data_IF_420447350276
#
_entry.id   IF_420447350276
#
_cell.length_a   1.000
_cell.length_b   1.000
_cell.length_c   1.000
_cell.angle_alpha   90.00
_cell.angle_beta   90.00
_cell.angle_gamma   90.00
#
_symmetry.space_group_name_H-M   'P 1'
#
loop_
_entity.id
_entity.type
_entity.pdbx_description
1 polymer ?
#
# COMPACT_ATOMS: atom_id res chain seq x y z
N UNK A 1 -11.49 -19.35 6.24
CA UNK A 1 -12.40 -19.06 7.16
C UNK A 1 -11.72 -18.58 8.34
N UNK A 2 -12.24 -16.75 8.55
CA UNK A 2 -11.08 -16.68 9.92
C UNK A 2 -10.90 -17.32 11.27
N UNK A 3 -10.90 -18.11 11.49
CA UNK A 3 -11.10 -18.74 12.49
C UNK A 3 -9.52 -19.18 13.47
N UNK A 4 -9.06 -18.08 14.68
CA UNK A 4 -7.54 -18.49 14.73
C UNK A 4 -8.22 -19.85 15.57
N UNK A 5 -7.47 -21.29 14.88
CA UNK A 5 -7.84 -22.41 15.42
C UNK A 5 -6.40 -23.24 15.61
N UNK A 6 -6.50 -22.89 16.95
CA UNK A 6 -5.36 -24.37 17.21
C UNK A 6 -4.56 -25.52 16.40
N UNK A 7 -3.08 -25.40 16.09
CA UNK A 7 -2.73 -26.38 14.50
C UNK A 7 -3.36 -27.63 14.96
N UNK A 8 -3.44 -28.16 16.22
CA UNK A 8 -3.90 -29.36 16.03
C UNK A 8 -5.65 -29.56 15.68
N UNK A 9 -6.60 -28.88 16.10
CA UNK A 9 -7.79 -28.68 15.51
C UNK A 9 -7.98 -28.79 13.97
N UNK A 10 -7.35 -28.09 13.30
CA UNK A 10 -7.07 -27.71 11.77
C UNK A 10 -8.13 -29.00 11.12
N UNK A 11 -7.72 -30.27 11.35
CA UNK A 11 -8.71 -31.14 10.51
C UNK A 11 -9.55 -31.67 11.15
N UNK A 12 -10.11 -31.25 12.38
CA UNK A 12 -11.40 -31.50 13.00
C UNK A 12 -12.41 -30.31 12.38
N UNK A 13 -11.84 -28.99 12.10
CA UNK A 13 -12.31 -27.71 11.91
C UNK A 13 -12.68 -27.71 10.71
N UNK A 14 -11.70 -28.35 9.75
CA UNK A 14 -12.04 -28.27 8.13
C UNK A 14 -13.07 -29.76 7.55
N UNK A 15 -13.55 -30.49 8.59
CA UNK A 15 -14.45 -31.16 8.41
C UNK A 15 -15.72 -30.72 8.77
N UNK A 16 -15.90 -30.19 10.08
CA UNK A 16 -17.17 -29.51 11.14
C UNK A 16 -17.50 -27.91 10.03
N UNK A 17 -17.06 -27.58 9.85
CA UNK A 17 -16.97 -26.31 9.04
C UNK A 17 -16.84 -25.94 7.66
N UNK A 18 -17.79 -25.34 6.97
CA UNK A 18 -18.10 -25.35 5.97
C UNK A 18 -17.06 -24.09 5.53
N UNK A 19 -16.57 -24.15 4.66
CA UNK A 19 -15.53 -22.64 4.34
C UNK A 19 -16.36 -21.66 3.06
N UNK A 20 -16.36 -20.37 3.09
CA UNK A 20 -17.32 -19.43 2.25
C UNK A 20 -16.52 -19.92 0.89
N UNK A 21 -17.74 -19.99 0.31
CA UNK A 21 -18.19 -20.60 -1.66
C UNK A 21 -16.81 -19.51 -2.34
N UNK A 22 -15.99 -19.61 -2.99
CA UNK A 22 -15.26 -19.15 -4.26
C UNK A 22 -16.21 -19.22 -5.27
N UNK A 23 -17.10 -19.94 -5.71
CA UNK A 23 -18.23 -20.29 -7.02
C UNK A 23 -19.40 -20.83 -6.32
N UNK A 24 -20.21 -20.70 -6.84
CA UNK A 24 -21.53 -21.72 -7.40
C UNK A 24 -22.21 -21.64 -8.82
N UNK A 25 -22.98 -22.71 -8.84
CA UNK A 25 -24.23 -22.80 -9.86
C UNK A 25 -25.43 -22.32 -9.27
N UNK A 26 -26.00 -20.91 -10.42
CA UNK A 26 -27.29 -20.19 -10.47
C UNK A 26 -27.04 -19.23 -10.11
N UNK A 27 -28.18 -17.76 -10.00
CA UNK A 27 -28.28 -16.64 -10.04
C UNK A 27 -28.56 -15.77 -8.72
N UNK A 28 -28.29 -16.70 -7.29
CA UNK A 28 -28.55 -16.55 -6.02
C UNK A 28 -27.80 -16.71 -5.26
N UNK A 29 -27.45 -16.97 -3.87
CA UNK A 29 -27.02 -17.56 -2.62
C UNK A 29 -27.75 -17.68 -1.22
N UNK A 30 -27.99 -18.71 -0.82
CA UNK A 30 -28.19 -18.55 0.36
C UNK A 30 -27.23 -17.70 1.44
N UNK A 31 -28.04 -17.50 2.99
CA UNK A 31 -27.35 -17.05 3.79
C UNK A 31 -26.32 -17.95 4.14
N UNK A 32 -25.00 -17.91 4.30
CA UNK A 32 -24.02 -18.68 5.24
C UNK A 32 -23.92 -18.29 6.31
N UNK A 33 -24.74 -18.82 7.19
CA UNK A 33 -24.93 -18.54 8.83
C UNK A 33 -23.18 -18.84 10.02
N UNK A 34 -22.46 -18.00 10.26
CA UNK A 34 -21.67 -18.50 11.00
C UNK A 34 -22.16 -18.06 13.09
N UNK A 35 -21.87 -19.50 13.66
CA UNK A 35 -22.48 -19.44 14.81
C UNK A 35 -21.46 -18.68 15.90
N UNK A 36 -21.57 -17.62 16.80
CA UNK A 36 -20.60 -16.91 17.69
C UNK A 36 -20.05 -16.31 17.38
N UNK A 37 -19.56 -16.18 15.75
CA UNK A 37 -18.67 -14.57 15.15
C UNK A 37 -19.52 -13.52 15.30
N UNK A 38 -20.24 -13.25 16.22
CA UNK A 38 -20.89 -11.89 16.59
C UNK A 38 -19.62 -10.64 17.06
N UNK A 39 -19.62 -9.53 16.44
CA UNK A 39 -19.08 -8.27 16.81
C UNK A 39 -19.70 -7.93 18.19
N UNK A 40 -18.46 -7.55 19.34
CA UNK A 40 -19.30 -6.44 20.30
C UNK A 40 -20.74 -5.22 19.82
N UNK A 41 -21.30 -5.48 20.17
CA UNK A 41 -22.72 -4.07 20.31
C UNK A 41 -23.32 -4.80 18.94
N UNK A 42 -22.96 -5.75 18.23
CA UNK A 42 -24.24 -6.00 17.14
C UNK A 42 -25.54 -6.23 17.75
N UNK A 43 -26.59 -6.24 16.99
CA UNK A 43 -27.90 -6.07 16.84
C UNK A 43 -28.46 -7.15 16.13
N UNK A 44 -29.59 -7.51 16.45
CA UNK A 44 -30.15 -8.72 15.64
C UNK A 44 -31.16 -7.73 14.36
N UNK A 45 -30.70 -8.13 13.17
CA UNK A 45 -31.49 -7.52 12.13
C UNK A 45 -32.90 -7.74 12.39
N UNK A 46 -33.71 -8.69 13.33
CA UNK A 46 -34.78 -8.96 12.88
C UNK A 46 -35.78 -8.31 13.88
N UNK A 47 -34.72 -8.20 15.58
CA UNK A 47 -35.65 -7.77 16.56
C UNK A 47 -35.06 -6.05 17.06
N UNK A 48 -33.95 -6.19 16.93
CA UNK A 48 -33.01 -5.04 17.18
C UNK A 48 -32.32 -4.94 18.61
N UNK A 49 -32.20 -6.16 19.04
CA UNK A 49 -31.85 -6.25 20.40
C UNK A 49 -30.48 -7.03 19.97
N UNK A 50 -29.30 -6.63 21.24
CA UNK A 50 -28.28 -6.98 20.89
C UNK A 50 -27.77 -8.51 21.00
N UNK A 51 -27.11 -8.91 20.27
CA UNK A 51 -26.29 -10.06 19.94
C UNK A 51 -25.50 -10.36 20.81
N UNK A 52 -24.54 -11.75 21.07
CA UNK A 52 -23.46 -12.33 21.85
C UNK A 52 -23.37 -11.56 23.17
N UNK A 53 -24.68 -11.67 24.08
CA UNK A 53 -24.71 -10.99 25.17
C UNK A 53 -24.45 -12.46 25.97
N UNK A 54 -25.10 -13.99 25.47
CA UNK A 54 -24.93 -15.18 26.20
C UNK A 54 -23.44 -14.93 26.52
N UNK A 55 -23.05 -15.82 27.53
CA UNK A 55 -21.62 -16.43 27.69
C UNK A 55 -21.13 -17.97 26.95
N UNK A 56 -21.72 -17.65 25.58
CA UNK A 56 -22.05 -19.05 24.76
C UNK A 56 -22.08 -18.64 23.18
N UNK A 57 -21.52 -19.28 22.57
CA UNK A 57 -21.44 -18.89 20.91
C UNK A 57 -22.92 -19.31 20.73
N UNK A 58 -24.01 -18.64 20.74
CA UNK A 58 -25.67 -18.83 20.82
C UNK A 58 -26.00 -18.28 19.41
N UNK A 59 -25.62 -17.25 18.89
CA UNK A 59 -26.20 -15.99 17.53
C UNK A 59 -25.12 -16.16 16.48
N UNK A 60 -25.55 -15.96 15.66
CA UNK A 60 -25.61 -16.22 14.04
C UNK A 60 -25.03 -14.46 13.36
N UNK A 61 -23.96 -14.80 12.51
CA UNK A 61 -23.72 -14.00 11.30
C UNK A 61 -23.73 -14.49 10.15
N UNK A 62 -24.15 -13.93 9.00
CA UNK A 62 -23.70 -13.93 7.68
C UNK A 62 -22.55 -13.72 7.21
N UNK A 63 -21.87 -14.48 6.87
CA UNK A 63 -20.67 -14.36 6.20
C UNK A 63 -20.71 -13.64 4.83
N UNK A 64 -21.72 -13.21 4.23
CA UNK A 64 -22.29 -12.54 2.81
C UNK A 64 -22.85 -10.94 3.05
N UNK A 65 -24.15 -10.77 4.11
CA UNK A 65 -23.99 -9.93 3.79
C UNK A 65 -24.27 -9.10 5.48
N UNK A 66 -23.27 -9.98 6.29
CA UNK A 66 -22.58 -9.16 7.68
C UNK A 66 -23.95 -9.47 8.67
N UNK A 67 -25.34 -9.46 8.28
CA UNK A 67 -26.14 -9.33 9.28
C UNK A 67 -25.63 -10.26 10.46
N UNK A 68 -26.34 -9.52 11.75
CA UNK A 68 -26.28 -10.81 12.89
C UNK A 68 -27.74 -11.32 13.32
N UNK A 69 -28.14 -12.23 13.80
CA UNK A 69 -29.96 -12.67 13.89
C UNK A 69 -29.38 -13.64 15.20
N UNK A 70 -30.53 -13.47 16.01
CA UNK A 70 -30.67 -14.57 17.08
C UNK A 70 -30.81 -15.84 16.70
N UNK A 71 -30.70 -17.18 17.33
CA UNK A 71 -31.20 -18.46 17.59
C UNK A 71 -32.76 -18.05 16.77
N UNK A 72 -33.32 -17.62 17.79
CA UNK A 72 -35.08 -17.86 17.79
C UNK A 72 -35.85 -16.44 16.73
N UNK A 73 -34.23 -16.05 16.08
CA UNK A 73 -35.24 -14.82 15.30
C UNK A 73 -34.41 -15.42 13.73
N UNK A 74 -33.78 -16.25 13.75
CA UNK A 74 -33.34 -16.98 12.05
C UNK A 74 -34.42 -17.20 11.14
N UNK A 75 -35.34 -18.00 11.88
CA UNK A 75 -36.71 -18.25 11.00
C UNK A 75 -37.35 -17.32 10.40
N UNK A 76 -37.35 -15.98 10.96
CA UNK A 76 -38.27 -14.86 10.48
C UNK A 76 -37.43 -14.23 9.05
N UNK A 77 -36.04 -14.56 8.90
CA UNK A 77 -35.40 -13.51 7.77
C UNK A 77 -35.67 -14.72 6.41
N UNK A 78 -35.29 -14.21 4.99
CA UNK A 78 -35.70 -14.83 3.44
C UNK A 78 -34.36 -15.71 4.11
N UNK A 79 -34.61 -17.01 3.02
CA UNK A 79 -33.29 -18.01 3.12
C UNK A 79 -32.34 -17.44 2.21
N UNK A 80 -32.51 -16.68 1.29
CA UNK A 80 -31.53 -15.91 0.30
C UNK A 80 -31.09 -14.40 0.59
N UNK A 81 -29.74 -14.37 0.37
CA UNK A 81 -28.82 -13.43 0.83
C UNK A 81 -28.76 -12.66 -0.46
N UNK A 82 -28.97 -11.32 0.04
CA UNK A 82 -28.89 -9.96 -0.57
C UNK A 82 -27.79 -9.72 -0.59
N UNK A 83 -26.39 -10.22 -0.21
CA UNK A 83 -25.07 -9.69 -0.35
C UNK A 83 -25.20 -8.39 0.52
N UNK A 84 -26.12 -7.68 1.42
CA UNK A 84 -26.21 -6.92 2.43
C UNK A 84 -25.40 -5.37 1.91
N UNK A 85 -24.74 -4.42 2.37
CA UNK A 85 -24.80 -3.01 2.54
C UNK A 85 -23.60 -2.76 1.28
N UNK A 86 -22.45 -3.85 1.45
CA UNK A 86 -21.04 -3.78 0.60
C UNK A 86 -21.21 -4.39 -0.81
N UNK A 87 -22.47 -4.68 -1.18
CA UNK A 87 -22.69 -5.97 -2.50
C UNK A 87 -22.16 -5.05 -3.93
N UNK A 88 -21.63 -3.87 -3.74
CA UNK A 88 -21.36 -3.24 -4.48
C UNK A 88 -19.76 -3.42 -5.05
N UNK A 89 -19.12 -3.99 -3.90
CA UNK A 89 -17.79 -4.13 -3.46
C UNK A 89 -17.81 -5.70 -4.13
N UNK A 90 -18.26 -6.89 -3.71
CA UNK A 90 -18.48 -7.81 -3.65
C UNK A 90 -18.28 -8.31 -4.93
N UNK A 91 -17.90 -9.57 -5.37
CA UNK A 91 -18.35 -10.62 -6.28
C UNK A 91 -18.64 -11.75 -6.07
N UNK A 92 -20.10 -11.75 -6.19
CA UNK A 92 -20.88 -12.69 -5.90
C UNK A 92 -20.46 -14.55 -6.53
N UNK A 93 -20.61 -15.18 -5.40
CA UNK A 93 -19.82 -16.85 -6.06
C UNK A 93 -21.16 -17.05 -7.24
N UNK A 94 -21.61 -16.92 -7.46
CA UNK A 94 -22.16 -17.02 -8.93
C UNK A 94 -22.12 -16.27 -9.57
N UNK A 95 -21.37 -15.33 -10.00
CA UNK A 95 -20.85 -14.42 -10.97
C UNK A 95 -19.23 -15.37 -11.28
N UNK A 96 -18.85 -15.50 -10.28
CA UNK A 96 -16.95 -16.54 -10.73
C UNK A 96 -17.62 -18.04 -11.39
N UNK A 97 -16.49 -17.95 -11.85
CA UNK A 97 -16.12 -19.36 -12.65
C UNK A 97 -15.23 -19.89 -12.86
N UNK A 98 -14.48 -21.15 -12.20
CA UNK A 98 -12.72 -21.38 -11.81
C UNK A 98 -12.65 -22.47 -12.68
N UNK A 99 -11.63 -22.34 -13.19
CA UNK A 99 -10.62 -24.00 -13.61
C UNK A 99 -9.98 -24.13 -12.97
N UNK A 100 -9.39 -25.39 -12.71
CA UNK A 100 -8.46 -26.12 -12.45
C UNK A 100 -7.11 -26.02 -13.97
N UNK A 101 -5.77 -25.57 -13.30
CA UNK A 101 -4.54 -25.21 -13.48
C UNK A 101 -3.62 -26.08 -13.40
N UNK A 102 -2.35 -26.06 -14.01
CA UNK A 102 -1.17 -26.94 -12.98
C UNK A 102 -0.94 -28.55 -13.72
N UNK A 103 -0.17 -29.12 -12.77
CA UNK A 103 0.16 -30.30 -13.49
C UNK A 103 0.15 -31.32 -12.01
N UNK A 104 -0.13 -32.57 -12.25
CA UNK A 104 -0.38 -33.72 -11.39
C UNK A 104 0.45 -33.05 -10.02
N UNK A 105 0.02 -33.31 -9.20
CA UNK A 105 0.88 -32.80 -7.81
C UNK A 105 0.68 -30.84 -7.04
N UNK A 106 0.51 -30.51 -8.40
CA UNK A 106 0.40 -28.51 -8.01
C UNK A 106 -0.52 -27.86 -8.84
N UNK A 107 -1.70 -28.76 -8.60
CA UNK A 107 -3.29 -28.28 -9.31
C UNK A 107 -3.42 -26.84 -8.22
N UNK A 108 -4.20 -26.01 -9.02
CA UNK A 108 -5.19 -24.99 -8.06
C UNK A 108 -5.94 -24.36 -8.66
N UNK A 109 -6.70 -23.82 -8.68
CA UNK A 109 -8.41 -23.27 -9.18
C UNK A 109 -7.89 -21.81 -9.36
N UNK A 110 -7.81 -21.66 -10.56
CA UNK A 110 -7.85 -19.99 -11.10
C UNK A 110 -9.04 -19.36 -11.34
N UNK A 111 -9.80 -18.02 -11.43
CA UNK A 111 -10.57 -17.30 -11.97
C UNK A 111 -10.61 -17.69 -13.48
N UNK A 112 -11.60 -18.30 -13.94
CA UNK A 112 -11.71 -18.16 -15.81
C UNK A 112 -12.30 -16.94 -16.16
N UNK A 113 -13.34 -17.06 -15.78
CA UNK A 113 -14.10 -15.70 -15.64
C UNK A 113 -14.98 -15.05 -15.05
N UNK A 114 -15.50 -13.77 -15.22
CA UNK A 114 -16.63 -13.38 -13.89
C UNK A 114 -17.66 -12.39 -14.44
N UNK A 115 -18.72 -13.00 -14.53
CA UNK A 115 -20.14 -12.40 -15.33
C UNK A 115 -20.97 -11.33 -14.04
N UNK A 116 -20.98 -10.21 -14.52
CA UNK A 116 -21.76 -9.61 -13.88
C UNK A 116 -22.70 -9.62 -13.30
N UNK A 117 -23.12 -9.15 -12.03
CA UNK A 117 -24.18 -9.62 -11.15
C UNK A 117 -25.45 -8.43 -11.67
N UNK A 118 -26.85 -8.64 -11.76
CA UNK A 118 -27.72 -8.10 -12.72
C UNK A 118 -28.14 -6.90 -11.99
N UNK A 119 -27.33 -6.59 -11.01
CA UNK A 119 -27.67 -5.21 -9.75
C UNK A 119 -26.71 -4.27 -10.28
N UNK A 120 -27.04 -2.72 -9.86
CA UNK A 120 -26.14 -1.45 -9.91
C UNK A 120 -26.66 -0.48 -9.09
N UNK A 121 -25.63 -0.45 -8.42
CA UNK A 121 -24.22 -0.09 -9.18
C UNK A 121 -23.58 -1.23 -8.15
N UNK A 122 -22.17 -1.54 -9.26
CA UNK A 122 -21.27 -2.71 -9.36
C UNK A 122 -19.76 -1.93 -9.59
N UNK A 123 -18.64 -1.87 -8.73
CA UNK A 123 -17.74 -1.63 -8.54
C UNK A 123 -16.93 -2.26 -7.50
N UNK A 124 -16.65 -3.48 -8.41
CA UNK A 124 -15.54 -4.47 -7.46
C UNK A 124 -14.21 -4.44 -7.11
N UNK A 125 -13.88 -4.94 -5.83
CA UNK A 125 -12.80 -4.26 -4.77
C UNK A 125 -11.83 -6.02 -5.00
N UNK A 126 -10.80 -5.49 -4.97
CA UNK A 126 -9.85 -6.16 -5.37
C UNK A 126 -8.73 -6.15 -4.56
N UNK A 127 -8.48 -7.33 -2.87
CA UNK A 127 -7.54 -7.07 -1.72
C UNK A 127 -6.12 -7.42 -2.18
N UNK A 128 -4.85 -6.93 -2.47
CA UNK A 128 -3.70 -7.38 -2.81
C UNK A 128 -2.85 -6.95 -0.83
N UNK A 129 -2.47 -8.07 -0.74
CA UNK A 129 -1.29 -7.91 0.29
C UNK A 129 -0.58 -8.59 0.69
N UNK A 130 0.71 -8.19 1.47
CA UNK A 130 1.89 -9.08 1.37
C UNK A 130 1.37 -9.76 2.97
N UNK A 131 1.57 -10.73 3.65
CA UNK A 131 1.03 -11.67 4.38
C UNK A 131 1.92 -11.20 5.78
N UNK A 132 3.73 -10.74 5.20
CA UNK A 132 4.76 -10.60 6.35
C UNK A 132 4.43 -9.21 6.69
N UNK A 133 3.73 -8.10 5.72
CA UNK A 133 4.03 -6.72 5.92
C UNK A 133 3.49 -6.66 7.81
N UNK A 134 4.38 -5.41 8.06
CA UNK A 134 3.46 -4.95 9.32
C UNK A 134 3.65 -6.01 10.60
N UNK A 135 4.93 -6.51 10.04
CA UNK A 135 4.73 -7.57 11.82
C UNK A 135 3.83 -8.85 11.66
N UNK A 136 3.51 -9.18 10.53
CA UNK A 136 2.65 -10.48 10.21
C UNK A 136 1.21 -9.45 10.16
N UNK A 137 0.51 -8.62 10.61
CA UNK A 137 -0.32 -8.18 10.35
C UNK A 137 -1.07 -8.15 9.11
N UNK A 138 -0.36 -8.51 7.60
CA UNK A 138 -0.89 -8.38 6.63
C UNK A 138 -1.87 -10.17 6.55
N UNK A 139 -1.29 -10.38 7.54
CA UNK A 139 -2.16 -12.19 7.42
C UNK A 139 -3.48 -11.81 7.80
N UNK A 140 -3.82 -10.77 9.00
CA UNK A 140 -5.24 -10.20 9.76
C UNK A 140 -5.85 -10.06 8.47
N UNK A 141 -5.43 -8.55 8.14
CA UNK A 141 -5.99 -8.52 6.68
C UNK A 141 -6.30 -9.21 5.68
N UNK A 142 -5.72 -9.93 5.39
CA UNK A 142 -6.23 -11.09 4.48
C UNK A 142 -7.23 -12.11 5.00
N UNK A 143 -7.33 -12.12 6.06
CA UNK A 143 -8.39 -13.23 7.06
C UNK A 143 -9.54 -12.54 6.86
N UNK A 144 -9.40 -11.19 7.41
CA UNK A 144 -10.87 -9.98 7.72
C UNK A 144 -11.77 -9.93 6.05
N UNK A 145 -10.55 -9.63 5.15
CA UNK A 145 -11.24 -9.40 4.24
C UNK A 145 -12.02 -10.42 3.21
N UNK A 146 -11.79 -11.81 3.52
CA UNK A 146 -12.03 -12.82 3.12
C UNK A 146 -13.15 -12.99 4.06
N UNK A 147 -13.67 -12.41 5.14
CA UNK A 147 -14.47 -12.53 6.16
C UNK A 147 -15.91 -11.94 5.12
N UNK A 148 -15.54 -11.04 4.91
CA UNK A 148 -16.41 -9.81 4.26
C UNK A 148 -16.54 -10.30 2.45
N UNK A 149 -15.49 -9.79 1.46
CA UNK A 149 -15.37 -10.24 0.15
C UNK A 149 -15.83 -11.97 -0.09
N UNK A 150 -15.72 -11.85 -1.54
CA UNK A 150 -15.46 -13.20 -2.04
C UNK A 150 -13.81 -13.77 -1.39
N UNK A 151 -13.48 -15.02 -1.07
CA UNK A 151 -11.92 -15.39 -1.00
C UNK A 151 -11.51 -15.04 -2.15
N UNK A 152 -11.54 -15.05 -3.37
CA UNK A 152 -11.05 -15.07 -4.46
C UNK A 152 -10.66 -13.84 -4.91
N UNK A 153 -11.30 -12.49 -4.24
CA UNK A 153 -10.70 -11.18 -4.74
C UNK A 153 -9.88 -11.19 -3.94
N UNK A 154 -9.61 -11.90 -2.47
CA UNK A 154 -8.08 -11.64 -1.98
C UNK A 154 -7.27 -12.02 -2.18
N UNK A 155 -5.89 -11.24 -2.36
CA UNK A 155 -4.70 -11.74 -3.25
C UNK A 155 -3.50 -11.49 -2.53
N UNK A 156 -3.06 -12.96 -1.72
CA UNK A 156 -1.87 -12.89 -1.22
C UNK A 156 -0.88 -12.66 -1.94
N UNK A 157 0.39 -11.99 -1.50
CA UNK A 157 1.59 -11.81 -2.82
C UNK A 157 2.83 -12.80 -2.31
N UNK A 158 2.81 -13.53 -1.24
CA UNK A 158 3.65 -14.85 -0.83
C UNK A 158 3.23 -15.96 -1.53
N UNK A 159 1.82 -15.66 -2.22
CA UNK A 159 0.90 -17.40 -3.02
C UNK A 159 1.31 -17.15 -4.03
N UNK A 160 0.72 -15.46 -4.65
CA UNK A 160 0.50 -15.65 -6.08
C UNK A 160 1.22 -14.28 -6.39
N UNK A 161 1.94 -14.19 -7.73
CA UNK A 161 2.35 -12.75 -8.01
C UNK A 161 1.78 -11.30 -8.41
N UNK A 162 1.44 -10.41 -8.33
CA UNK A 162 0.71 -9.07 -8.22
C UNK A 162 -0.20 -9.16 -9.75
N UNK A 163 0.69 -9.90 -10.82
CA UNK A 163 -0.16 -10.18 -12.15
C UNK A 163 -1.48 -10.52 -12.28
N UNK A 164 -1.36 -12.16 -11.10
CA UNK A 164 -2.50 -12.57 -11.03
C UNK A 164 -3.37 -12.32 -9.92
N UNK A 165 -3.76 -10.68 -9.21
CA UNK A 165 -4.72 -10.14 -8.78
C UNK A 165 -5.46 -9.25 -9.60
N UNK A 166 -4.04 -8.61 -10.50
CA UNK A 166 -4.74 -7.26 -11.33
C UNK A 166 -5.38 -8.20 -12.41
N UNK A 167 -5.37 -9.51 -12.72
CA UNK A 167 -6.43 -10.08 -13.84
C UNK A 167 -7.34 -10.16 -13.76
N UNK A 168 -8.28 -10.24 -12.52
CA UNK A 168 -9.35 -9.50 -12.34
C UNK A 168 -10.18 -7.96 -12.66
N UNK A 169 -9.29 -7.12 -13.48
CA UNK A 169 -9.78 -6.82 -13.76
C UNK A 169 -9.71 -6.36 -15.24
N UNK A 170 -8.84 -7.19 -16.06
CA UNK A 170 -9.17 -8.38 -17.14
C UNK A 170 -10.42 -9.17 -17.59
N UNK A 171 -10.77 -9.42 -16.48
CA UNK A 171 -11.81 -10.21 -16.55
C UNK A 171 -13.13 -9.18 -16.42
N UNK A 172 -13.20 -8.17 -15.56
CA UNK A 172 -14.16 -7.41 -15.26
C UNK A 172 -14.21 -6.16 -16.52
N UNK A 173 -14.04 -6.31 -17.60
CA UNK A 173 -13.66 -5.09 -18.47
C UNK A 173 -14.50 -3.93 -18.38
N UNK A 174 -16.26 -4.51 -18.37
CA UNK A 174 -17.01 -3.26 -18.63
C UNK A 174 -17.19 -2.87 -17.17
N UNK A 175 -16.60 -3.12 -16.10
CA UNK A 175 -16.28 -1.88 -14.97
C UNK A 175 -15.39 -1.69 -13.88
N UNK A 176 -15.51 -0.59 -13.61
CA UNK A 176 -14.09 -0.27 -13.02
C UNK A 176 -14.45 -0.87 -12.08
N UNK A 177 -12.81 -1.52 -11.50
CA UNK A 177 -12.79 -2.38 -10.73
C UNK A 177 -11.72 -1.36 -9.35
N UNK A 178 -11.76 -1.45 -7.90
CA UNK A 178 -10.51 -0.49 -7.05
C UNK A 178 -9.61 -1.55 -6.48
N UNK A 179 -8.56 -1.50 -6.14
CA UNK A 179 -7.54 -1.67 -5.55
C UNK A 179 -7.29 -1.20 -4.10
N UNK A 180 -7.21 -2.29 -3.39
CA UNK A 180 -6.62 -2.31 -2.21
C UNK A 180 -5.39 -2.64 -2.08
N UNK A 181 -3.93 -1.65 -1.55
CA UNK A 181 -3.17 -1.76 -1.38
C UNK A 181 -2.79 -2.77 0.03
N UNK A 182 -2.39 -3.18 1.19
CA UNK A 182 -1.87 -3.52 2.40
C UNK A 182 -0.65 -3.76 2.46
N UNK A 183 -0.06 -2.89 2.36
CA UNK A 183 1.49 -2.76 2.55
C UNK A 183 1.94 -1.74 3.23
N UNK A 184 3.57 -1.41 2.26
CA UNK A 184 4.34 -0.30 2.30
C UNK A 184 4.27 0.87 1.41
N UNK A 185 4.95 1.78 0.94
CA UNK A 185 5.11 2.67 -0.08
C UNK A 185 5.77 1.57 -1.23
N UNK A 186 7.14 0.68 -0.86
CA UNK A 186 7.62 0.26 -2.12
C UNK A 186 6.65 -1.02 -2.74
N UNK A 187 5.66 -1.60 -1.60
CA UNK A 187 4.33 -2.52 -2.19
C UNK A 187 3.19 -1.71 -2.82
N UNK A 188 3.15 -0.48 -2.93
CA UNK A 188 2.76 0.37 -3.40
C UNK A 188 3.27 0.83 -4.80
N UNK A 189 4.44 1.18 -5.30
CA UNK A 189 5.29 1.11 -6.10
C UNK A 189 5.08 -0.67 -7.21
N UNK A 190 4.85 -1.39 -6.89
CA UNK A 190 5.94 -2.20 -7.24
C UNK A 190 3.89 -2.55 -7.65
N UNK A 191 2.66 -2.30 -6.96
CA UNK A 191 1.73 -2.92 -7.79
C UNK A 191 1.33 -2.10 -8.93
N UNK A 192 1.72 -0.35 -8.67
CA UNK A 192 1.55 0.49 -9.88
C UNK A 192 2.06 0.33 -10.92
N UNK A 193 3.64 -0.41 -11.00
CA UNK A 193 4.53 -1.28 -11.84
C UNK A 193 3.81 -1.93 -12.76
N UNK A 194 2.64 -2.59 -11.55
CA UNK A 194 2.69 -4.01 -12.66
C UNK A 194 1.39 -3.59 -13.19
N UNK A 195 0.49 -2.52 -12.97
CA UNK A 195 -0.35 -1.95 -13.44
C UNK A 195 -0.14 -1.34 -14.91
N UNK A 196 0.60 -0.79 -15.17
CA UNK A 196 1.50 -0.01 -16.13
C UNK A 196 2.04 -1.24 -17.48
N UNK A 197 2.54 -1.91 -16.60
CA UNK A 197 2.82 -3.61 -18.23
C UNK A 197 1.21 -3.90 -18.36
N UNK A 198 0.51 -4.01 -17.01
CA UNK A 198 -0.84 -5.04 -17.77
C UNK A 198 -1.44 -3.76 -18.81
N UNK A 199 -1.45 -3.00 -18.86
CA UNK A 199 -2.14 -1.42 -19.58
C UNK A 199 -3.67 -1.72 -19.54
N UNK A 200 -3.89 -1.73 -17.69
CA UNK A 200 -5.29 -2.19 -17.33
C UNK A 200 -6.22 -0.99 -18.21
N UNK A 201 -7.38 -0.76 -18.57
CA UNK A 201 -8.22 0.27 -19.21
C UNK A 201 -9.88 0.02 -19.05
N UNK A 202 -10.37 1.17 -18.00
CA UNK A 202 -9.89 1.99 -17.52
C UNK A 202 -8.95 1.48 -16.25
N UNK A 203 -7.82 2.47 -15.95
CA UNK A 203 -6.67 1.98 -15.30
C UNK A 203 -7.50 1.81 -13.26
N UNK A 204 -7.38 1.33 -12.38
CA UNK A 204 -8.53 1.12 -11.64
C UNK A 204 -7.96 1.89 -10.36
N UNK A 205 -8.78 2.86 -10.15
CA UNK A 205 -7.81 4.26 -8.89
C UNK A 205 -7.88 2.93 -7.24
N UNK A 206 -6.63 2.80 -7.28
CA UNK A 206 -6.18 2.51 -5.85
C UNK A 206 -5.63 3.28 -4.49
N UNK A 207 -5.86 2.29 -3.47
CA UNK A 207 -5.83 2.70 -2.00
C UNK A 207 -4.71 2.20 -1.53
N UNK A 208 -5.06 2.54 -0.38
CA UNK A 208 -3.84 1.76 0.74
C UNK A 208 -4.16 1.69 2.05
N UNK A 209 -4.11 0.24 2.21
CA UNK A 209 -4.19 0.17 4.07
C UNK A 209 -2.28 -0.26 4.51
N UNK A 210 -2.25 1.00 5.16
CA UNK A 210 -0.50 1.36 5.53
C UNK A 210 -0.53 -0.18 6.72
N UNK A 211 0.54 -0.79 5.89
CA UNK A 211 1.12 -1.48 7.25
C UNK A 211 2.74 -1.53 7.38
N UNK A 212 3.35 -0.66 7.09
CA UNK A 212 4.47 -0.09 6.62
C UNK A 212 4.71 1.31 8.48
N UNK A 213 5.70 1.64 8.26
CA UNK A 213 6.66 2.54 9.02
C UNK A 213 6.16 4.13 9.18
N UNK A 214 6.99 4.17 7.24
CA UNK A 214 6.85 5.29 6.78
C UNK A 214 5.24 6.03 6.56
N UNK A 215 4.63 5.16 5.36
CA UNK A 215 3.70 5.46 5.25
C UNK A 215 2.82 6.75 4.57
N UNK A 216 4.10 7.12 4.25
CA UNK A 216 4.03 8.41 3.94
C UNK A 216 2.42 8.85 2.22
N UNK A 217 2.43 7.66 1.13
CA UNK A 217 1.50 7.60 0.44
C UNK A 217 0.19 7.48 1.53
N UNK A 218 -0.16 7.02 2.22
CA UNK A 218 -1.60 6.39 2.80
C UNK A 218 -1.70 7.92 3.71
N UNK A 219 -0.91 8.98 4.42
CA UNK A 219 -1.28 10.23 4.82
C UNK A 219 -1.45 11.22 3.95
N UNK A 220 -0.57 11.38 2.65
CA UNK A 220 -1.41 12.11 1.88
C UNK A 220 -2.71 11.75 1.30
N UNK A 221 -3.60 10.74 1.26
CA UNK A 221 -4.51 10.50 0.81
C UNK A 221 -5.55 10.07 1.40
N UNK A 222 -5.35 10.35 2.88
CA UNK A 222 -5.98 10.21 4.35
C UNK A 222 -6.37 8.92 4.66
N UNK A 223 -5.89 7.99 4.60
CA UNK A 223 -5.71 6.55 4.80
C UNK A 223 -4.79 5.87 5.99
N UNK A 224 -4.53 7.47 6.74
CA UNK A 224 -3.85 7.28 7.99
C UNK A 224 -2.59 6.25 8.41
N UNK A 225 -1.87 6.81 9.69
CA UNK A 225 -0.21 7.02 9.32
C UNK A 225 0.02 5.51 9.52
N UNK A 226 -1.44 4.48 9.52
CA UNK A 226 -1.06 3.21 9.60
C UNK A 226 -1.66 2.35 10.92
N UNK A 227 -2.32 1.60 10.81
CA UNK A 227 -3.35 0.43 11.48
C UNK A 227 -2.26 -0.18 12.57
N UNK A 228 -2.42 -0.68 13.67
CA UNK A 228 -2.66 -2.13 14.36
C UNK A 228 -3.49 -3.49 14.16
N UNK A 229 -3.07 -4.02 13.89
CA UNK A 229 -3.87 -5.33 14.00
C UNK A 229 -4.97 -5.82 14.61
N UNK A 230 -5.06 -5.00 15.92
CA UNK A 230 -6.26 -5.32 16.73
C UNK A 230 -7.29 -4.64 16.40
N UNK A 231 -6.73 -3.13 15.88
CA UNK A 231 -7.88 -2.17 15.29
C UNK A 231 -8.58 -2.29 14.39
N UNK A 232 -7.94 -3.18 12.93
CA UNK A 232 -8.82 -2.53 11.62
C UNK A 232 -10.26 -3.15 11.49
N UNK A 233 -10.94 -2.60 11.79
CA UNK A 233 -12.15 -3.01 11.58
C UNK A 233 -12.52 -2.72 9.90
N UNK A 234 -12.03 -3.76 9.22
CA UNK A 234 -12.26 -3.84 7.80
C UNK A 234 -13.73 -2.94 6.90
N UNK A 235 -15.13 -3.36 8.12
CA UNK A 235 -15.71 -2.49 7.42
C UNK A 235 -15.95 -1.00 7.69
N UNK A 236 -15.38 -0.18 8.41
CA UNK A 236 -15.23 1.05 8.15
C UNK A 236 -14.31 1.16 7.30
N UNK A 237 -13.42 0.61 6.50
CA UNK A 237 -12.63 0.36 5.91
C UNK A 237 -13.08 0.99 4.87
N UNK A 238 -14.16 -0.06 4.26
CA UNK A 238 -14.92 -0.31 2.92
C UNK A 238 -16.55 0.94 2.93
N UNK A 239 -16.72 1.35 4.14
CA UNK A 239 -17.47 2.65 4.31
C UNK A 239 -16.94 3.49 3.68
N UNK A 240 -15.26 3.51 4.14
CA UNK A 240 -14.65 4.94 3.83
C UNK A 240 -14.36 5.07 2.43
N UNK A 241 -13.81 3.74 1.69
CA UNK A 241 -13.75 3.16 0.00
C UNK A 241 -15.07 3.75 -0.30
N UNK A 242 -16.14 3.21 -0.20
CA UNK A 242 -17.63 3.61 -0.49
C UNK A 242 -17.54 5.27 -0.52
N UNK A 243 -17.13 6.44 0.01
CA UNK A 243 -17.27 7.30 0.23
C UNK A 243 -15.86 8.31 -0.24
N UNK A 244 -14.99 7.83 -0.58
CA UNK A 244 -13.99 8.15 -1.37
C UNK A 244 -13.90 8.87 -2.55
N UNK A 245 -12.86 9.90 -2.90
CA UNK A 245 -12.88 10.33 -4.51
C UNK A 245 -11.57 9.73 -4.75
N UNK A 246 -11.90 9.94 -6.40
CA UNK A 246 -10.63 9.81 -7.41
C UNK A 246 -9.77 10.84 -7.11
N UNK A 247 -8.46 10.81 -7.78
CA UNK A 247 -8.25 11.57 -7.56
C UNK A 247 -6.73 11.17 -8.50
N UNK A 248 -5.67 11.53 -9.62
CA UNK A 248 -4.51 11.78 -10.30
C UNK A 248 -3.27 11.97 -9.15
N UNK A 249 -2.37 10.77 -9.78
CA UNK A 249 -0.95 11.10 -9.38
C UNK A 249 0.08 10.65 -10.26
N UNK A 250 0.85 11.94 -10.17
CA UNK A 250 1.72 11.93 -11.24
C UNK A 250 2.69 10.59 -10.77
N UNK A 251 3.39 10.25 -12.01
CA UNK A 251 4.61 8.58 -11.28
C UNK A 251 5.81 9.50 -12.59
N UNK A 252 6.99 8.75 -12.18
CA UNK A 252 8.31 9.26 -12.22
C UNK A 252 8.61 8.06 -12.72
N UNK A 253 9.56 8.25 -14.17
CA UNK A 253 10.38 7.43 -14.76
C UNK A 253 11.76 7.65 -14.07
N UNK A 254 12.96 7.04 -13.53
CA UNK A 254 14.24 7.12 -13.16
C UNK A 254 14.69 6.57 -14.17
N UNK A 255 15.31 7.37 -15.20
CA UNK A 255 16.45 6.41 -16.18
C UNK A 255 17.80 6.63 -15.53
N UNK A 256 18.23 5.08 -15.45
CA UNK A 256 20.21 5.47 -14.92
C UNK A 256 20.75 4.91 -15.75
N UNK A 257 21.69 5.81 -16.65
CA UNK A 257 22.79 5.49 -17.53
C UNK A 257 23.95 5.38 -16.68
N UNK A 258 24.77 3.82 -16.48
CA UNK A 258 26.14 3.99 -15.71
C UNK A 258 27.05 4.78 -16.45
N UNK A 259 28.55 5.54 -15.91
CA UNK A 259 29.38 5.59 -16.29
C UNK A 259 30.34 4.86 -17.14
N UNK A 260 30.63 4.76 -18.44
CA UNK A 260 31.66 3.48 -18.65
C UNK A 260 33.02 3.80 -18.19
N UNK A 261 33.26 2.59 -18.08
CA UNK A 261 34.46 2.18 -17.37
C UNK A 261 35.48 1.46 -17.82
N UNK A 262 36.33 1.72 -18.70
CA UNK A 262 36.75 0.94 -19.57
C UNK A 262 36.00 0.08 -20.81
N UNK A 263 35.88 1.24 -21.33
CA UNK A 263 34.83 0.58 -22.52
C UNK A 263 33.79 0.12 -22.44
N UNK A 264 33.60 -0.56 -21.63
CA UNK A 264 32.38 -1.30 -21.21
C UNK A 264 31.33 -0.81 -20.20
N UNK A 265 29.94 -0.70 -20.82
CA UNK A 265 28.94 0.16 -19.75
C UNK A 265 28.03 -1.35 -19.56
N UNK A 266 27.88 -0.94 -17.75
CA UNK A 266 26.76 -2.05 -17.57
C UNK A 266 25.37 -1.47 -18.34
N UNK A 267 24.28 -2.42 -18.34
CA UNK A 267 23.00 -2.17 -19.47
C UNK A 267 22.28 -0.55 -18.28
N UNK A 268 21.58 0.22 -18.99
CA UNK A 268 20.62 1.00 -18.00
C UNK A 268 19.93 0.31 -17.59
N UNK A 269 19.45 0.92 -16.35
CA UNK A 269 18.44 0.85 -15.60
C UNK A 269 17.24 1.47 -15.83
N UNK A 270 16.09 1.26 -15.52
CA UNK A 270 14.64 2.16 -15.62
C UNK A 270 14.07 1.58 -13.96
N UNK A 271 13.87 2.66 -13.13
CA UNK A 271 12.95 2.49 -12.07
C UNK A 271 12.11 3.24 -12.06
N UNK A 272 10.66 3.30 -11.27
CA UNK A 272 9.46 4.22 -10.97
C UNK A 272 9.71 4.82 -9.73
N UNK A 273 8.41 6.11 -9.57
CA UNK A 273 9.20 6.69 -8.38
C UNK A 273 7.45 7.19 -8.62
N UNK A 274 6.94 7.00 -7.12
CA UNK A 274 5.46 8.28 -6.92
C UNK A 274 5.54 8.62 -5.81
N UNK A 275 6.79 8.55 -4.71
CA UNK A 275 6.49 9.30 -3.64
C UNK A 275 8.01 10.15 -4.31
N UNK A 276 9.22 9.55 -3.52
CA UNK A 276 10.07 10.47 -3.70
C UNK A 276 11.32 9.51 -3.70
N UNK A 277 12.30 10.41 -4.24
CA UNK A 277 13.91 9.67 -4.34
C UNK A 277 14.66 10.20 -4.24
N UNK A 278 15.87 9.85 -3.15
CA UNK A 278 16.49 10.33 -2.54
C UNK A 278 18.37 9.98 -2.50
N UNK A 279 19.26 11.25 -2.76
CA UNK A 279 20.80 10.51 -2.90
C UNK A 279 21.22 11.00 -1.34
N UNK A 280 22.35 10.69 -1.09
CA UNK A 280 23.16 11.21 0.35
C UNK A 280 22.63 10.29 1.62
N UNK A 281 22.55 11.47 2.96
CA UNK A 281 22.81 10.90 4.13
C UNK A 281 20.94 10.48 4.05
N UNK A 282 19.63 11.09 3.85
CA UNK A 282 18.46 10.26 4.16
C UNK A 282 19.02 8.69 3.41
N UNK A 283 19.08 8.70 2.14
CA UNK A 283 19.27 7.31 1.78
C UNK A 283 20.01 6.27 2.49
N UNK A 284 21.06 6.82 2.85
CA UNK A 284 22.13 6.16 3.76
C UNK A 284 21.25 5.85 4.90
N UNK A 285 20.36 6.82 5.98
CA UNK A 285 19.62 6.62 6.63
C UNK A 285 18.71 5.22 6.25
N UNK A 286 17.74 5.12 5.12
CA UNK A 286 17.16 4.10 4.66
C UNK A 286 18.34 3.07 4.57
N UNK A 287 19.09 3.22 3.97
CA UNK A 287 19.86 1.79 3.29
C UNK A 287 20.32 0.70 4.92
N UNK A 288 20.76 1.66 5.47
CA UNK A 288 21.02 0.90 7.11
C UNK A 288 19.92 0.53 7.90
N UNK A 289 18.65 1.33 7.51
CA UNK A 289 17.72 0.65 7.98
C UNK A 289 16.99 -0.67 7.69
N UNK A 290 17.07 -1.03 6.53
CA UNK A 290 16.82 -1.90 5.53
C UNK A 290 17.80 -3.44 6.03
N UNK A 291 19.27 -3.18 5.70
CA UNK A 291 20.51 -4.08 6.32
C UNK A 291 19.84 -4.81 7.85
N UNK A 292 19.64 -3.48 8.78
CA UNK A 292 19.62 -3.62 10.16
C UNK A 292 18.00 -4.86 10.32
N UNK A 293 16.80 -4.62 9.16
CA UNK A 293 15.87 -5.32 9.30
C UNK A 293 15.71 -6.69 8.94
N UNK A 294 16.88 -6.85 7.97
CA UNK A 294 17.46 -8.04 7.13
C UNK A 294 18.39 -8.93 8.81
N UNK A 295 18.97 -7.99 9.51
CA UNK A 295 19.62 -9.09 10.34
C UNK A 295 18.99 -9.74 11.74
N UNK A 296 19.60 -11.01 11.60
CA UNK A 296 19.03 -11.91 13.07
C UNK A 296 18.68 -10.77 14.48
N UNK A 297 19.38 -10.75 14.43
CA UNK A 297 19.52 -9.48 15.96
C UNK A 297 18.25 -8.87 15.80
N UNK A 298 17.30 -8.32 15.16
CA UNK A 298 16.24 -7.58 15.05
C UNK A 298 15.06 -8.54 15.55
N UNK A 299 15.48 -8.79 16.88
CA UNK A 299 13.87 -9.63 17.70
C UNK A 299 13.12 -8.94 18.21
N UNK A 300 12.99 -7.25 17.99
CA UNK A 300 12.25 -6.26 18.57
C UNK A 300 11.33 -5.59 18.12
N UNK A 301 10.67 -6.56 17.01
CA UNK A 301 9.23 -6.58 16.22
C UNK A 301 8.40 -5.06 16.77
N UNK A 302 8.60 -3.56 16.75
CA UNK A 302 7.75 -2.35 17.00
C UNK A 302 7.73 -1.64 16.12
N UNK A 303 6.49 -0.84 15.67
CA UNK A 303 6.63 0.05 14.78
C UNK A 303 7.61 1.57 15.73
N UNK A 304 7.11 1.85 16.90
CA UNK A 304 7.86 2.62 17.89
C UNK A 304 9.42 2.45 18.11
N UNK A 305 9.98 1.16 17.81
CA UNK A 305 11.09 1.02 18.28
C UNK A 305 11.56 1.23 16.87
N UNK A 306 11.11 0.86 15.28
CA UNK A 306 11.10 1.28 14.18
C UNK A 306 11.44 3.35 14.56
N UNK A 307 10.56 3.61 14.21
CA UNK A 307 10.56 4.86 14.31
C UNK A 307 11.70 5.68 15.39
N UNK A 308 12.08 5.35 16.50
CA UNK A 308 13.02 5.07 17.45
C UNK A 308 14.55 4.95 16.57
N UNK A 309 14.92 3.93 15.78
CA UNK A 309 15.44 3.56 14.95
C UNK A 309 16.15 4.56 14.03
N UNK A 310 15.50 4.88 13.14
CA UNK A 310 15.13 6.14 12.31
C UNK A 310 16.22 7.17 13.17
N UNK A 311 15.57 7.37 14.55
CA UNK A 311 16.41 8.62 15.03
C UNK A 311 18.12 8.70 15.44
N UNK A 312 18.02 7.61 16.30
CA UNK A 312 19.31 7.00 16.77
C UNK A 312 20.29 6.94 15.31
N UNK A 313 19.92 6.55 14.22
CA UNK A 313 20.86 6.42 13.21
C UNK A 313 21.34 8.09 12.48
N UNK A 314 20.60 8.76 13.10
CA UNK A 314 20.57 9.95 12.87
C UNK A 314 21.53 10.68 13.82
N UNK A 315 21.57 10.11 14.79
CA UNK A 315 22.79 10.63 15.95
C UNK A 315 24.49 9.97 15.66
N UNK A 316 24.74 9.17 14.99
CA UNK A 316 26.35 8.52 15.02
C UNK A 316 26.88 9.11 13.79
N UNK A 317 27.90 9.53 14.11
CA UNK A 317 29.63 10.55 13.43
C UNK A 317 29.56 9.05 12.72
N UNK A 318 29.59 7.80 12.54
CA UNK A 318 30.33 7.24 11.27
C UNK A 318 29.46 7.16 10.16
N UNK A 319 28.01 7.63 10.23
CA UNK A 319 27.32 7.92 8.75
C UNK A 319 27.71 9.21 8.20
N UNK A 320 27.90 10.01 8.67
CA UNK A 320 28.09 11.50 8.00
C UNK A 320 29.67 11.02 6.81
N UNK A 321 30.78 10.49 7.53
CA UNK A 321 31.95 10.65 6.22
C UNK A 321 31.70 10.16 4.79
N UNK A 322 30.76 9.03 4.44
CA UNK A 322 30.08 9.12 3.55
C UNK A 322 29.53 9.56 2.67
N UNK A 323 28.63 10.32 3.30
CA UNK A 323 28.30 11.52 2.73
C UNK A 323 28.19 12.49 2.33
N UNK A 324 29.65 13.37 3.24
CA UNK A 324 30.04 14.46 3.41
C UNK A 324 30.63 15.12 1.96
N UNK A 325 30.89 16.49 1.94
CA UNK A 325 31.59 17.06 0.32
C UNK A 325 30.68 16.40 -0.64
N UNK A 326 29.08 16.50 -0.51
CA UNK A 326 28.08 15.65 -1.74
C UNK A 326 28.16 16.78 -2.61
N UNK A 327 28.99 17.95 -3.06
CA UNK A 327 29.47 18.47 -4.43
C UNK A 327 30.04 18.23 -5.23
N UNK A 328 31.50 17.53 -4.59
CA UNK A 328 32.11 17.21 -5.17
C UNK A 328 31.43 15.76 -5.78
N UNK A 329 30.57 15.49 -5.40
CA UNK A 329 29.98 13.61 -5.34
C UNK A 329 28.83 14.02 -6.30
N UNK A 330 28.33 14.54 -6.32
CA UNK A 330 27.04 14.82 -7.22
C UNK A 330 26.95 16.35 -7.86
N UNK A 331 26.52 16.54 -8.87
CA UNK A 331 25.66 17.68 -9.70
C UNK A 331 24.40 17.30 -10.15
N UNK A 332 23.63 18.67 -9.87
CA UNK A 332 22.18 18.36 -10.04
C UNK A 332 21.78 20.07 -10.98
N UNK A 333 20.99 19.30 -11.90
CA UNK A 333 20.49 20.39 -13.00
C UNK A 333 18.81 19.99 -12.93
N UNK A 334 17.95 21.53 -12.78
CA UNK A 334 16.82 21.21 -12.64
C UNK A 334 16.46 21.77 -14.13
N UNK A 335 15.29 21.28 -14.70
CA UNK A 335 15.09 21.94 -16.60
C UNK A 335 16.39 22.25 -16.91
N UNK A 336 17.36 21.79 -17.02
CA UNK A 336 18.78 21.99 -17.64
C UNK A 336 19.77 23.47 -16.98
N UNK A 337 19.19 23.61 -16.03
CA UNK A 337 19.99 24.91 -14.97
C UNK A 337 20.49 24.12 -14.19
N UNK A 338 22.52 24.60 -13.78
CA UNK A 338 22.55 23.83 -12.62
C UNK A 338 22.48 24.62 -11.40
N UNK A 339 22.00 23.59 -10.30
CA UNK A 339 22.15 24.54 -8.95
C UNK A 339 23.26 23.84 -8.53
N UNK A 340 23.43 25.30 -7.36
CA UNK A 340 23.88 24.99 -6.43
C UNK A 340 23.69 24.34 -5.20
N UNK A 341 24.98 23.04 -4.78
CA UNK A 341 24.56 21.95 -4.06
C UNK A 341 25.45 22.08 -2.92
N UNK A 342 26.43 23.74 -2.87
CA UNK A 342 27.26 23.59 -1.47
C UNK A 342 26.95 23.07 -0.26
N UNK A 343 27.58 23.01 1.03
CA UNK A 343 26.80 22.52 1.91
C UNK A 343 26.13 21.30 2.34
N UNK A 344 25.82 21.14 0.97
CA UNK A 344 24.23 19.96 1.02
C UNK A 344 24.98 18.43 1.19
N UNK A 345 24.47 17.55 2.72
CA UNK A 345 24.51 15.98 2.74
C UNK A 345 23.78 14.93 1.58
N UNK A 346 22.68 15.34 1.50
CA UNK A 346 21.77 15.52 0.68
C UNK A 346 20.40 15.61 -0.05
N UNK A 347 20.31 14.97 -1.50
CA UNK A 347 18.99 15.83 -2.44
C UNK A 347 17.88 14.86 -2.13
N UNK A 348 17.02 15.63 -1.94
CA UNK A 348 15.39 14.89 -2.04
C UNK A 348 14.54 15.50 -2.74
N UNK A 349 14.34 14.74 -3.80
CA UNK A 349 13.04 14.73 -5.02
C UNK A 349 11.86 14.08 -4.84
N UNK A 350 11.11 15.39 -4.41
CA UNK A 350 9.48 15.02 -4.06
C UNK A 350 8.54 14.88 -5.11
N UNK A 351 8.04 14.00 -5.30
CA UNK A 351 6.26 14.32 -6.32
C UNK A 351 5.34 14.69 -5.12
N UNK A 352 5.42 13.91 -3.69
CA UNK A 352 3.94 13.95 -2.79
C UNK A 352 4.47 15.10 -1.45
N UNK A 353 3.39 15.52 -1.26
CA UNK A 353 4.22 16.45 0.07
C UNK A 353 4.51 16.24 1.65
N UNK A 354 4.65 14.34 1.43
CA UNK A 354 4.83 13.72 2.50
C UNK A 354 6.26 13.09 2.80
N UNK A 355 6.95 13.26 3.81
CA UNK A 355 8.70 12.66 3.67
C UNK A 355 8.70 12.25 5.01
N UNK A 356 9.27 11.20 5.21
CA UNK A 356 10.48 10.72 6.18
C UNK A 356 9.60 10.85 7.48
N UNK A 357 7.93 9.92 6.99
CA UNK A 357 7.13 9.98 8.09
C UNK A 357 6.74 11.19 8.88
N UNK A 358 5.70 11.87 8.02
CA UNK A 358 4.87 12.71 8.04
C UNK A 358 4.68 14.12 7.76
N UNK A 359 6.25 14.34 7.58
CA UNK A 359 7.07 15.62 7.25
C UNK A 359 6.70 15.94 6.01
N UNK A 360 6.51 17.43 5.94
CA UNK A 360 5.77 18.08 5.04
C UNK A 360 6.95 19.06 4.77
N UNK A 361 8.27 19.17 4.18
CA UNK A 361 9.33 19.63 3.77
C UNK A 361 8.81 20.82 2.88
N UNK A 362 8.28 21.02 1.84
CA UNK A 362 7.68 21.97 0.95
C UNK A 362 7.42 23.38 1.75
N UNK A 363 6.28 22.63 2.49
CA UNK A 363 4.83 24.00 3.36
C UNK A 363 6.07 24.04 4.92
N UNK A 364 6.88 24.02 4.93
CA UNK A 364 7.99 24.34 6.30
C UNK A 364 8.46 25.37 6.29
N UNK A 365 8.12 26.60 7.16
CA UNK A 365 8.98 27.99 7.40
C UNK A 365 8.22 29.18 6.15
N UNK A 366 9.10 30.34 6.21
CA UNK A 366 8.86 31.45 5.65
C UNK A 366 8.80 31.44 4.38
N UNK A 367 10.12 30.81 3.74
CA UNK A 367 9.81 30.05 2.43
C UNK A 367 8.90 29.49 1.39
N UNK A 368 7.66 28.81 2.79
CA UNK A 368 6.71 27.70 1.85
C UNK A 368 5.30 28.35 1.55
N UNK A 369 5.70 30.22 2.45
CA UNK A 369 4.48 30.97 1.75
C UNK A 369 5.02 31.18 0.46
N UNK A 370 6.21 31.66 0.63
CA UNK A 370 6.59 32.22 -0.49
C UNK A 370 6.82 31.06 -2.24
N UNK A 371 7.34 30.28 -1.85
CA UNK A 371 6.74 29.29 -2.90
C UNK A 371 5.48 28.44 -3.93
N UNK A 372 5.31 28.26 -5.14
CA UNK A 372 4.39 27.56 -5.36
C UNK A 372 3.35 26.95 -4.48
N UNK A 373 2.81 26.14 -4.73
CA UNK A 373 2.07 25.07 -3.71
C UNK A 373 2.59 23.65 -4.56
N UNK A 374 3.05 22.88 -3.85
CA UNK A 374 3.48 21.96 -3.87
C UNK A 374 1.83 21.04 -4.60
N UNK A 375 2.05 20.07 -5.73
CA UNK A 375 0.83 19.14 -6.16
C UNK A 375 1.49 17.86 -6.83
N UNK A 376 1.51 17.14 -6.55
CA UNK A 376 1.42 15.92 -7.26
C UNK A 376 0.78 15.30 -8.28
N UNK A 377 -0.13 16.06 -8.84
CA UNK A 377 -0.27 16.36 -10.11
C UNK A 377 -0.39 17.17 -11.40
N UNK A 378 0.65 17.97 -11.41
CA UNK A 378 0.92 19.16 -12.11
C UNK A 378 1.91 18.87 -12.97
N UNK A 379 2.70 17.88 -12.89
CA UNK A 379 3.69 17.56 -13.50
C UNK A 379 5.14 18.20 -13.31
N UNK A 380 5.07 18.71 -12.08
CA UNK A 380 6.78 19.28 -11.58
C UNK A 380 6.81 18.68 -10.13
N UNK A 381 7.78 18.51 -9.96
CA UNK A 381 8.57 17.61 -8.98
C UNK A 381 9.48 18.75 -8.10
N UNK A 382 9.70 18.42 -6.81
CA UNK A 382 10.19 19.69 -5.32
C UNK A 382 10.88 18.96 -5.71
N UNK A 383 12.20 20.09 -5.53
CA UNK A 383 13.81 19.56 -5.03
C UNK A 383 14.25 19.88 -3.99
N UNK A 384 14.71 19.32 -2.62
CA UNK A 384 15.02 20.46 -1.13
C UNK A 384 16.55 19.42 -1.08
N UNK A 385 17.31 20.21 -0.53
CA UNK A 385 18.35 19.86 0.26
C UNK A 385 18.69 19.71 1.44
N UNK A 386 19.49 18.81 2.23
CA UNK A 386 19.57 18.65 3.50
C UNK A 386 21.14 18.74 3.92
N UNK A 387 21.30 19.09 5.27
CA UNK A 387 22.96 19.27 5.77
C UNK A 387 23.20 18.07 6.27
N UNK A 388 22.49 17.37 7.06
CA UNK A 388 22.96 16.61 7.65
C UNK A 388 21.95 15.53 8.31
N UNK A 389 22.45 14.04 9.00
CA UNK A 389 21.19 13.75 9.66
C UNK A 389 20.56 14.33 10.54
N UNK A 390 20.97 15.37 11.55
CA UNK A 390 20.93 15.50 12.46
C UNK A 390 19.86 16.76 11.97
N UNK A 391 19.78 17.47 11.08
CA UNK A 391 18.78 18.23 9.78
C UNK A 391 18.01 17.51 9.74
N UNK A 392 17.88 16.65 9.31
CA UNK A 392 16.63 15.59 9.08
C UNK A 392 15.54 15.28 10.27
N UNK A 393 16.27 14.96 11.19
CA UNK A 393 15.73 14.89 12.87
C UNK A 393 15.37 16.05 13.76
N UNK A 394 15.78 17.48 12.98
CA UNK A 394 15.35 18.75 13.49
C UNK A 394 14.15 18.89 12.26
N UNK A 395 14.11 18.67 11.30
CA UNK A 395 12.61 18.92 10.33
C UNK A 395 11.65 17.86 11.25
N UNK A 396 12.04 16.90 11.59
CA UNK A 396 10.65 15.77 11.59
C UNK A 396 9.65 16.24 13.03
N UNK A 397 11.32 16.78 14.26
CA UNK A 397 10.32 17.67 14.85
C UNK A 397 9.92 19.30 15.12
N UNK A 398 10.26 19.45 13.30
CA UNK A 398 9.68 20.83 12.90
C UNK A 398 10.53 22.17 13.95
N UNK A 399 11.73 21.95 14.15
CA UNK A 399 12.52 23.13 14.60
C UNK A 399 13.53 23.41 13.29
N UNK A 400 14.00 23.15 12.01
CA UNK A 400 14.40 23.38 10.90
C UNK A 400 13.27 23.69 9.59
N UNK A 401 13.75 23.84 8.67
CA UNK A 401 13.34 24.61 7.72
C UNK A 401 14.15 23.57 6.90
N UNK A 402 14.11 23.08 5.19
CA UNK A 402 14.65 22.78 3.87
C UNK A 402 15.34 23.54 3.65
N UNK A 403 16.48 23.26 2.17
CA UNK A 403 16.95 24.41 1.53
C UNK A 403 16.19 23.84 0.51
N UNK A 404 15.57 24.56 -0.07
CA UNK A 404 14.70 25.07 -1.52
C UNK A 404 15.07 25.08 -2.74
N UNK A 405 15.75 24.07 -3.23
CA UNK A 405 16.41 23.90 -4.82
C UNK A 405 15.29 24.44 -5.57
N UNK A 406 14.35 24.10 -5.66
CA UNK A 406 13.37 24.52 -7.11
C UNK A 406 12.47 23.23 -7.20
N UNK A 407 11.07 24.10 -8.16
CA UNK A 407 10.56 22.51 -8.58
C UNK A 407 11.25 22.86 -10.31
N UNK A 408 10.52 21.82 -10.59
CA UNK A 408 11.22 20.90 -11.94
C UNK A 408 9.97 19.98 -12.48
N UNK A 409 10.24 19.93 -13.84
CA UNK A 409 9.80 19.04 -14.96
C UNK A 409 11.01 17.86 -14.76
N UNK A 410 11.96 18.47 -15.17
CA UNK A 410 12.86 17.02 -15.45
C UNK A 410 13.97 17.45 -14.33
N UNK A 411 14.23 16.31 -13.69
CA UNK A 411 15.44 16.21 -12.36
C UNK A 411 16.65 15.81 -13.27
N UNK A 412 18.01 15.96 -13.30
CA UNK A 412 18.70 15.11 -13.18
C UNK A 412 20.40 15.22 -12.58
N UNK A 413 20.48 14.14 -12.28
CA UNK A 413 22.08 13.88 -10.97
C UNK A 413 22.73 13.26 -11.85
N UNK A 414 23.97 13.88 -11.85
CA UNK A 414 25.56 13.05 -11.98
C UNK A 414 25.89 12.26 -10.93
N UNK A 415 26.28 11.51 -10.44
CA UNK A 415 26.71 10.76 -9.33
C UNK A 415 28.37 10.48 -9.73
N UNK A 416 28.96 11.15 -9.52
CA UNK A 416 30.61 11.17 -9.81
C UNK A 416 31.26 9.92 -9.13
N UNK A 417 30.84 9.52 -7.86
CA UNK A 417 31.02 8.19 -6.92
C UNK A 417 30.08 7.07 -6.48
N UNK A 418 30.25 6.24 -5.97
CA UNK A 418 29.08 5.10 -5.10
C UNK A 418 29.10 6.11 -4.63
N UNK A 419 27.46 5.95 -3.95
CA UNK A 419 26.67 6.65 -2.96
C UNK A 419 25.46 5.78 -2.78
N UNK A 420 25.19 6.15 -1.73
CA UNK A 420 23.67 5.42 -1.18
C UNK A 420 22.15 6.30 -1.98
N UNK A 421 21.58 5.64 -2.63
CA UNK A 421 20.46 5.85 -2.99
C UNK A 421 18.59 5.47 -2.52
N UNK A 422 17.62 6.12 -2.22
CA UNK A 422 16.45 5.22 -2.29
C UNK A 422 15.54 6.17 -3.44
N UNK A 423 14.22 4.85 -3.46
CA UNK A 423 13.16 5.57 -4.32
C UNK A 423 12.13 4.64 -3.49
N UNK A 424 11.35 5.18 -3.00
CA UNK A 424 10.10 5.11 -2.47
C UNK A 424 10.28 3.79 -1.42
N UNK A 425 10.76 4.19 -0.50
CA UNK A 425 11.62 3.68 0.52
C UNK A 425 12.16 2.18 0.06
N UNK A 426 12.70 1.99 -1.00
CA UNK A 426 13.60 1.01 -1.66
C UNK A 426 14.96 1.44 -1.61
N UNK A 427 16.36 0.55 -0.80
CA UNK A 427 17.17 1.77 -1.12
C UNK A 427 18.71 1.12 -1.44
N UNK A 428 19.46 1.45 -2.12
CA UNK A 428 20.24 0.31 -2.82
C UNK A 428 22.25 1.19 -3.15
N UNK A 429 23.29 0.81 -2.99
CA UNK A 429 24.13 1.68 -3.42
C UNK A 429 24.33 1.76 -5.27
N UNK A 430 24.18 3.20 -5.73
CA UNK A 430 24.09 3.27 -7.17
C UNK A 430 26.04 3.67 -7.25
N UNK A 431 26.47 2.77 -7.97
CA UNK A 431 27.66 3.38 -8.50
C UNK A 431 27.57 4.63 -9.47
N UNK A 432 28.76 5.44 -10.21
CA UNK A 432 28.61 6.63 -10.79
C UNK A 432 27.66 6.48 -11.76
N UNK A 433 26.76 7.27 -12.06
CA UNK A 433 25.94 7.04 -13.43
C UNK A 433 25.04 8.39 -13.73
N UNK A 434 24.53 8.90 -14.57
CA UNK A 434 23.77 10.06 -14.54
C UNK A 434 22.29 9.44 -14.29
N UNK A 435 21.52 9.70 -13.73
CA UNK A 435 20.32 9.54 -12.83
C UNK A 435 19.26 10.49 -13.91
N UNK A 436 18.47 10.60 -14.98
CA UNK A 436 17.23 11.17 -15.58
C UNK A 436 15.82 10.81 -14.57
N UNK A 437 15.37 11.93 -14.11
CA UNK A 437 13.98 11.65 -13.71
C UNK A 437 12.79 12.77 -14.22
N UNK A 438 11.72 11.71 -14.94
CA UNK A 438 10.84 12.92 -16.00
C UNK A 438 9.99 11.89 -15.55
N UNK A 439 8.41 13.02 -16.22
CA UNK A 439 7.57 12.12 -16.23
C UNK A 439 6.90 10.86 -17.09
N UNK A 440 6.38 9.86 -16.46
CA UNK A 440 5.91 8.77 -16.94
C UNK A 440 4.52 8.55 -17.24
N UNK A 441 3.68 8.39 -16.37
CA UNK A 441 2.33 8.38 -16.25
C UNK A 441 1.60 8.90 -15.00
N UNK A 442 0.20 9.40 -15.14
CA UNK A 442 -0.70 9.27 -14.10
C UNK A 442 -0.85 8.40 -13.55
N UNK A 443 -1.23 7.98 -12.49
CA UNK A 443 -2.36 6.95 -11.62
C UNK A 443 -3.55 7.60 -11.17
N UNK A 444 -4.53 6.53 -11.23
CA UNK A 444 -5.41 6.98 -9.82
C UNK A 444 -5.72 6.72 -8.73
N UNK A 445 -5.57 7.47 -7.66
CA UNK A 445 -5.75 6.92 -6.24
C UNK A 445 -7.17 7.09 -5.68
N UNK A 446 -8.07 6.54 -4.52
CA UNK A 446 -8.68 6.91 -3.93
C UNK A 446 -8.39 7.69 -2.78
N UNK A 447 -8.63 8.56 -2.55
CA UNK A 447 -8.57 10.09 -1.56
C UNK A 447 -9.99 9.79 -0.70
N UNK A 448 -9.24 9.36 0.73
CA UNK A 448 -10.52 9.68 2.05
C UNK A 448 -10.73 11.01 2.35
N UNK A 449 -11.76 11.17 2.30
CA UNK A 449 -11.93 12.19 2.63
C UNK A 449 -12.71 12.47 3.98
N UNK A 450 -12.83 11.58 4.80
CA UNK A 450 -12.89 11.86 6.36
C UNK A 450 -11.47 12.07 7.48
N UNK A 451 -10.57 12.21 6.54
CA UNK A 451 -9.51 12.57 7.76
C UNK A 451 -8.84 13.61 6.98
N UNK A 452 -8.68 14.61 5.84
CA UNK A 452 -8.35 15.04 5.41
C UNK A 452 -9.21 16.47 5.48
N UNK A 453 -10.03 16.70 6.30
CA UNK A 453 -10.56 17.64 7.65
C UNK A 453 -9.55 17.57 8.71
#
# INVERSE_FOLDING_TARGET
>A
CSSDLDHGCRGIADRDFTCKLLSCVGDSINHHWVKGNTSPNSHCTVCNEPCGLEAALADFRCCWCQRTVHTACMGKLDEVCDLGRHKASLVPPYCVRLRMVGWKGRRHLVVRCVNPPKYLPWSPLIVVANRRSGNNDGEHVLSAFRGILNPAQVVDLNDLPPESGLEWCHLIKDHTCRIIVAGGDGTINWIFTVMDRLKLEPPPPLCVLPLGTGNDFARVFGWGEGYSSSDINVIDVLDSIDQATVENIDRWKIHISPQRRLGFASPCQEKYMTNYFSVGVDALVTLNFHKTRQSWLYFWKNRLFNKFLYITYGTRDLLEKKCRDLPQKVRLWLDGERKNVDHLEAITVLNIPCWGAGVRPWHMGAGGQLAQPQRYDDGLLEVIGLYSSFHVAQLQVGISEPVRLGQAKEVKLELLERLPVQVDGEPWEQAPATLLITFHCQASVLVNQREVQ
#
